data_IF_413321870106
#
_entry.id   IF_413321870106
#
_cell.length_a   1.000
_cell.length_b   1.000
_cell.length_c   1.000
_cell.angle_alpha   90.00
_cell.angle_beta   90.00
_cell.angle_gamma   90.00
#
_symmetry.space_group_name_H-M   'P 1'
#
loop_
_entity.id
_entity.type
_entity.pdbx_description
1 polymer ?
#
# COMPACT_ATOMS: atom_id res chain seq x y z
N UNK A 1 15.04 -21.86 -14.95
CA UNK A 1 14.44 -21.29 -15.60
C UNK A 1 14.38 -19.84 -16.07
N UNK A 2 14.70 -19.34 -16.45
CA UNK A 2 14.85 -17.55 -17.10
C UNK A 2 13.99 -17.22 -17.28
N UNK A 3 13.04 -16.19 -16.21
CA UNK A 3 11.57 -15.72 -16.86
C UNK A 3 12.15 -14.65 -17.26
N UNK A 4 11.81 -14.36 -18.66
CA UNK A 4 11.89 -13.46 -19.30
C UNK A 4 10.66 -12.49 -19.12
N UNK A 5 11.16 -11.44 -18.87
CA UNK A 5 10.11 -10.24 -18.52
C UNK A 5 9.23 -9.66 -19.74
N UNK A 6 8.12 -9.62 -19.57
CA UNK A 6 6.85 -9.11 -20.65
C UNK A 6 7.32 -8.11 -21.33
N UNK A 7 7.31 -8.10 -22.69
CA UNK A 7 7.43 -6.80 -23.15
C UNK A 7 6.57 -5.86 -23.02
N UNK A 8 5.54 -5.88 -22.54
CA UNK A 8 4.18 -5.30 -22.64
C UNK A 8 4.20 -5.03 -20.73
N UNK A 9 3.63 -4.30 -20.01
CA UNK A 9 3.89 -3.92 -18.48
C UNK A 9 1.88 -4.07 -18.64
N UNK A 10 1.16 -5.07 -17.65
CA UNK A 10 -0.07 -5.07 -17.47
C UNK A 10 -0.05 -5.02 -15.87
N UNK A 11 -0.53 -3.80 -15.08
CA UNK A 11 -1.11 -3.99 -13.79
C UNK A 11 -1.64 -4.62 -13.00
N UNK A 12 -2.58 -5.48 -13.92
CA UNK A 12 -3.52 -6.52 -13.20
C UNK A 12 -2.76 -7.71 -12.97
N UNK A 13 -2.05 -8.16 -13.82
CA UNK A 13 -1.19 -9.52 -13.42
C UNK A 13 -0.33 -9.01 -12.21
N UNK A 14 0.11 -7.95 -11.57
CA UNK A 14 1.39 -7.73 -10.76
C UNK A 14 0.41 -7.30 -9.38
N UNK A 15 -0.47 -6.37 -9.52
CA UNK A 15 -0.97 -5.49 -8.18
C UNK A 15 -1.48 -6.81 -7.42
N UNK A 16 -2.07 -7.22 -8.05
CA UNK A 16 -3.06 -8.41 -7.18
C UNK A 16 -2.14 -9.55 -5.93
N UNK A 17 -1.21 -9.61 -6.43
CA UNK A 17 0.33 -10.92 -6.52
C UNK A 17 0.89 -10.00 -5.57
N UNK A 18 1.34 -8.91 -5.34
CA UNK A 18 2.24 -7.55 -5.19
C UNK A 18 1.82 -7.56 -3.69
N UNK A 19 0.32 -7.45 -3.64
CA UNK A 19 -0.35 -6.59 -2.51
C UNK A 19 -0.59 -8.00 -1.76
N UNK A 20 -1.12 -9.26 -2.21
CA UNK A 20 -1.22 -10.33 -1.57
C UNK A 20 0.11 -10.93 -0.81
N UNK A 21 1.23 -10.50 -1.23
CA UNK A 21 2.52 -11.16 -0.70
C UNK A 21 2.92 -10.47 0.30
N UNK A 22 2.55 -8.88 0.13
CA UNK A 22 2.97 -7.68 1.19
C UNK A 22 1.87 -8.17 2.52
N UNK A 23 0.97 -8.78 2.28
CA UNK A 23 -0.31 -8.63 3.26
C UNK A 23 0.31 -10.37 4.03
N UNK A 24 0.46 -11.30 3.47
CA UNK A 24 1.14 -12.78 3.81
C UNK A 24 2.46 -12.43 5.00
N UNK A 25 3.55 -11.60 3.97
CA UNK A 25 4.07 -11.13 4.98
C UNK A 25 4.69 -10.15 5.93
N UNK A 26 3.29 -9.67 6.09
CA UNK A 26 2.93 -8.62 7.08
C UNK A 26 3.62 -7.35 7.22
N UNK A 27 4.06 -6.45 5.90
CA UNK A 27 4.86 -5.58 6.10
C UNK A 27 3.75 -4.10 5.53
N UNK A 28 2.55 -4.35 6.12
CA UNK A 28 2.09 -3.37 6.79
C UNK A 28 1.53 -3.50 8.01
N UNK A 29 2.24 -4.50 8.75
CA UNK A 29 1.95 -4.48 10.61
C UNK A 29 3.50 -4.37 10.91
N UNK A 30 3.50 -3.13 11.84
CA UNK A 30 4.42 -2.50 12.98
C UNK A 30 3.77 -2.91 14.70
N UNK A 31 4.74 -3.57 14.90
CA UNK A 31 5.33 -3.41 16.77
C UNK A 31 5.61 -2.03 17.02
N UNK A 32 5.03 -1.74 18.28
CA UNK A 32 5.89 -0.85 19.28
C UNK A 32 7.49 -1.07 19.48
N UNK A 33 8.44 -0.62 18.88
CA UNK A 33 9.78 -0.68 19.18
C UNK A 33 10.37 0.44 19.87
N UNK A 34 10.31 0.35 21.29
CA UNK A 34 11.03 1.36 21.75
C UNK A 34 12.40 1.94 21.98
N UNK A 35 13.01 0.95 21.03
CA UNK A 35 14.70 1.01 20.13
C UNK A 35 14.75 2.14 19.55
N UNK A 36 13.32 2.16 18.66
CA UNK A 36 13.58 2.80 17.52
C UNK A 36 12.81 4.48 17.67
N UNK A 37 12.96 5.35 16.71
CA UNK A 37 12.39 6.07 17.13
C UNK A 37 10.88 6.05 16.07
N UNK A 38 9.57 6.29 16.58
CA UNK A 38 8.60 5.97 15.98
C UNK A 38 8.59 7.05 14.46
N UNK A 39 8.14 6.49 13.74
CA UNK A 39 7.53 7.75 12.49
C UNK A 39 5.93 6.89 12.45
N UNK A 40 5.04 8.08 12.30
CA UNK A 40 3.50 7.79 12.88
C UNK A 40 2.76 9.04 11.80
N UNK A 41 1.97 8.22 10.41
CA UNK A 41 1.16 9.29 9.94
C UNK A 41 -0.29 9.36 10.83
N UNK A 42 -1.11 10.39 10.84
CA UNK A 42 -2.47 10.16 11.46
C UNK A 42 -3.33 10.09 10.45
N UNK A 43 -4.06 9.06 9.91
CA UNK A 43 -5.40 8.93 9.06
C UNK A 43 -6.44 9.17 9.72
N UNK A 44 -7.01 10.44 9.76
CA UNK A 44 -8.80 10.95 10.75
C UNK A 44 -9.51 8.97 10.57
N UNK A 45 -10.13 9.02 11.37
CA UNK A 45 -11.07 8.36 10.87
C UNK A 45 -12.05 8.51 9.87
N UNK A 46 -12.47 7.43 9.14
CA UNK A 46 -12.75 7.66 7.92
C UNK A 46 -14.70 7.99 8.05
N UNK A 47 -15.16 8.62 7.60
CA UNK A 47 -16.61 9.37 7.55
C UNK A 47 -16.73 9.09 6.63
N UNK A 48 -17.09 7.69 5.78
CA UNK A 48 -17.53 6.92 4.97
C UNK A 48 -19.19 6.89 4.27
N UNK A 49 -19.66 7.99 3.93
CA UNK A 49 -20.95 8.77 3.29
C UNK A 49 -21.16 7.92 2.12
N UNK A 50 -19.75 8.25 1.09
CA UNK A 50 -20.06 7.98 -0.06
C UNK A 50 -19.11 7.05 -0.78
N UNK A 51 -19.04 7.06 -2.01
CA UNK A 51 -17.73 6.95 -2.79
C UNK A 51 -16.66 7.16 -3.35
N UNK A 52 -15.20 6.61 -3.04
CA UNK A 52 -13.66 7.06 -3.34
C UNK A 52 -13.81 7.67 -4.29
N UNK A 53 -13.37 9.23 -4.44
CA UNK A 53 -13.25 10.04 -5.79
C UNK A 53 -11.68 10.13 -5.78
N UNK A 54 -11.46 10.77 -6.89
CA UNK A 54 -10.00 11.34 -7.05
C UNK A 54 -8.88 11.82 -5.90
N UNK A 55 -9.49 12.83 -5.20
CA UNK A 55 -9.04 13.54 -4.01
C UNK A 55 -8.84 12.80 -3.35
N UNK A 56 -9.73 11.68 -2.87
CA UNK A 56 -8.69 10.49 -1.73
C UNK A 56 -8.11 10.43 -2.39
N UNK A 57 -7.43 9.61 -3.40
CA UNK A 57 -6.57 8.97 -4.29
C UNK A 57 -5.13 9.69 -4.15
N UNK A 58 -5.51 10.86 -4.67
CA UNK A 58 -4.33 11.42 -4.26
C UNK A 58 -3.46 12.06 -2.92
N UNK A 59 -4.82 12.24 -1.51
CA UNK A 59 -4.02 11.99 -0.79
C UNK A 59 -3.74 11.19 0.65
N UNK A 60 -4.50 10.45 0.09
CA UNK A 60 -3.34 8.55 0.11
C UNK A 60 -2.38 8.17 -0.15
N UNK A 61 -2.16 8.78 -1.79
CA UNK A 61 -0.88 8.37 -2.50
C UNK A 61 0.21 9.56 -1.53
N UNK A 62 -0.31 10.64 -1.29
CA UNK A 62 0.75 11.52 -0.84
C UNK A 62 1.47 11.20 0.59
N UNK A 63 0.89 10.85 1.25
CA UNK A 63 0.97 10.35 3.07
C UNK A 63 1.13 8.78 3.04
N UNK A 64 1.35 7.77 1.63
CA UNK A 64 1.94 6.73 1.88
C UNK A 64 3.88 6.58 1.17
N UNK A 65 4.28 7.88 0.45
CA UNK A 65 5.12 8.03 -0.07
C UNK A 65 6.14 8.69 0.80
#
# INVERSE_FOLDING_TARGET
>A
MSKELAKTYDPKDIEDRLYQKWEENKYFHAEADRSKKPFTIVMPPPNITGQLHMGHALDNTMQDI
#
